data_IF_791704658712
#
_entry.id   IF_791704658712
#
_cell.length_a   1.000
_cell.length_b   1.000
_cell.length_c   1.000
_cell.angle_alpha   90.00
_cell.angle_beta   90.00
_cell.angle_gamma   90.00
#
_symmetry.space_group_name_H-M   'P 1'
#
loop_
_entity.id
_entity.type
_entity.pdbx_description
1 polymer ?
#
# COMPACT_ATOMS: atom_id res chain seq x y z
N UNK A 1 21.88 27.14 -8.68
CA UNK A 1 21.50 26.17 -9.90
C UNK A 1 20.51 25.46 -8.87
N UNK A 2 19.15 25.58 -8.70
CA UNK A 2 18.59 24.01 -7.89
C UNK A 2 17.96 23.20 -8.65
N UNK A 3 18.44 21.80 -8.16
CA UNK A 3 18.07 20.56 -8.76
C UNK A 3 16.44 20.85 -8.49
N UNK A 4 15.91 20.31 -9.61
CA UNK A 4 14.47 20.24 -9.72
C UNK A 4 14.48 18.69 -8.70
N UNK A 5 13.35 18.92 -7.42
CA UNK A 5 12.94 18.17 -7.01
C UNK A 5 12.26 16.79 -7.13
N UNK A 6 12.70 15.97 -8.09
CA UNK A 6 12.19 14.78 -9.00
C UNK A 6 12.03 14.06 -7.39
N UNK A 7 10.43 14.49 -7.34
CA UNK A 7 9.35 13.31 -6.10
C UNK A 7 9.27 12.33 -7.12
N UNK A 8 9.40 11.16 -8.01
CA UNK A 8 9.52 10.12 -8.63
C UNK A 8 7.54 10.38 -8.73
N UNK A 9 7.26 10.72 -9.57
CA UNK A 9 5.57 10.04 -9.87
C UNK A 9 6.25 8.61 -10.06
N UNK A 10 5.72 7.75 -8.91
CA UNK A 10 5.40 6.16 -9.34
C UNK A 10 4.17 6.09 -10.01
N UNK A 11 3.86 6.50 -11.19
CA UNK A 11 2.44 6.52 -12.36
C UNK A 11 1.75 4.88 -11.68
N UNK A 12 0.41 5.35 -11.08
CA UNK A 12 -0.40 4.25 -10.79
C UNK A 12 -0.14 2.91 -12.30
N UNK A 13 0.02 1.70 -11.43
CA UNK A 13 -0.18 0.72 -12.35
C UNK A 13 -1.31 0.05 -12.07
N UNK A 14 -2.35 0.29 -12.37
CA UNK A 14 -3.37 -0.50 -12.05
C UNK A 14 -3.18 -2.08 -12.11
N UNK A 15 -2.60 -2.79 -11.13
CA UNK A 15 -2.68 -4.15 -11.15
C UNK A 15 -1.35 -4.76 -10.93
N UNK A 16 -0.18 -4.01 -10.57
CA UNK A 16 1.29 -4.94 -10.61
C UNK A 16 1.14 -4.60 -8.85
N UNK A 17 1.27 -5.23 -8.33
CA UNK A 17 2.26 -6.16 -7.00
C UNK A 17 3.07 -5.24 -6.39
N UNK A 18 2.52 -4.02 -6.54
CA UNK A 18 4.00 -2.73 -5.56
C UNK A 18 3.45 -2.98 -4.01
N UNK A 19 3.84 -3.83 -2.83
CA UNK A 19 2.80 -3.36 -1.79
C UNK A 19 3.21 -2.37 -0.68
N UNK A 20 3.67 -1.28 -1.35
CA UNK A 20 3.89 -0.14 -1.08
C UNK A 20 3.26 0.99 -1.86
N UNK A 21 2.02 1.63 -1.63
CA UNK A 21 1.95 2.81 -2.41
C UNK A 21 1.97 4.28 -1.52
N UNK A 22 2.53 5.00 -2.06
CA UNK A 22 3.16 6.25 -1.44
C UNK A 22 2.75 7.13 -2.06
N UNK A 23 1.39 8.18 -1.78
CA UNK A 23 0.98 9.87 -2.22
C UNK A 23 1.53 10.38 -1.28
N UNK A 24 1.98 11.90 -1.92
CA UNK A 24 2.34 13.23 -0.74
C UNK A 24 1.46 13.83 -1.53
N UNK A 25 0.69 14.59 -0.62
CA UNK A 25 0.12 16.04 -0.29
C UNK A 25 1.03 17.04 -0.06
N UNK A 26 1.15 18.18 -0.44
CA UNK A 26 2.45 19.34 -0.21
C UNK A 26 2.51 19.15 1.19
N UNK A 27 3.63 19.49 1.52
CA UNK A 27 4.18 19.18 2.93
C UNK A 27 3.50 20.79 3.78
N UNK A 28 2.65 20.17 4.85
CA UNK A 28 2.64 20.79 5.90
C UNK A 28 3.16 20.14 7.96
N UNK A 29 3.00 21.08 8.32
CA UNK A 29 4.00 20.80 9.82
C UNK A 29 3.86 19.71 10.54
N UNK A 30 5.29 19.22 10.75
CA UNK A 30 5.36 18.60 12.19
C UNK A 30 4.45 17.91 12.82
N UNK A 31 3.75 17.02 11.94
CA UNK A 31 2.66 15.90 12.63
C UNK A 31 3.23 14.68 12.66
N UNK A 32 3.13 13.71 13.50
CA UNK A 32 3.34 12.14 13.24
C UNK A 32 2.46 11.44 12.51
N UNK A 33 2.69 10.21 11.88
CA UNK A 33 2.42 9.43 11.02
C UNK A 33 1.29 8.73 12.11
N UNK A 34 0.02 8.55 11.59
CA UNK A 34 -1.13 7.62 12.21
C UNK A 34 -0.71 6.57 11.79
N UNK A 35 -0.47 5.29 12.67
CA UNK A 35 -0.67 3.84 12.08
C UNK A 35 -1.78 3.28 12.27
N UNK A 36 -2.34 2.55 11.22
CA UNK A 36 -3.93 2.02 11.16
C UNK A 36 -3.97 0.98 10.51
N UNK A 37 -4.14 -0.51 11.75
CA UNK A 37 -4.42 -1.47 11.47
C UNK A 37 -5.76 -1.82 11.83
N UNK A 38 -6.52 -1.57 11.06
CA UNK A 38 -8.42 -2.27 10.93
C UNK A 38 -9.31 -1.59 9.86
N UNK A 39 -10.20 -2.43 10.16
CA UNK A 39 -11.30 -1.83 8.98
C UNK A 39 -11.78 -0.30 8.61
N UNK A 40 -11.35 0.53 9.29
CA UNK A 40 -11.90 1.72 9.70
C UNK A 40 -10.93 2.50 8.86
N UNK A 41 -10.11 2.11 8.41
CA UNK A 41 -9.32 3.18 7.55
C UNK A 41 -9.17 4.42 6.76
N UNK A 42 -10.91 3.33 5.64
CA UNK A 42 -11.42 4.35 4.92
C UNK A 42 -11.75 5.20 5.34
N UNK A 43 -12.09 5.40 6.53
CA UNK A 43 -13.55 6.54 6.62
C UNK A 43 -12.29 7.40 7.63
N UNK A 44 -11.54 6.56 8.47
CA UNK A 44 -10.48 8.03 9.07
C UNK A 44 -9.68 9.13 8.00
N UNK A 45 -9.29 7.94 6.53
CA UNK A 45 -8.42 8.67 5.48
C UNK A 45 -9.24 10.32 4.72
N UNK A 46 -10.91 9.63 4.68
CA UNK A 46 -11.51 11.06 4.30
C UNK A 46 -11.84 12.20 5.30
N UNK A 47 -11.91 11.85 7.01
CA UNK A 47 -11.97 12.79 7.88
C UNK A 47 -10.50 13.54 7.73
N UNK A 48 -8.98 12.95 7.68
CA UNK A 48 -7.79 13.80 7.97
C UNK A 48 -7.85 14.37 6.47
N UNK A 49 -8.06 13.82 5.39
CA UNK A 49 -8.37 14.41 3.88
C UNK A 49 -9.63 16.28 4.06
N UNK A 50 -10.57 15.70 4.70
CA UNK A 50 -11.52 16.93 4.89
C UNK A 50 -11.11 17.87 5.92
N UNK A 51 -10.46 17.28 7.18
CA UNK A 51 -10.05 18.09 8.22
C UNK A 51 -8.60 18.81 8.51
N UNK A 52 -7.66 18.98 7.57
CA UNK A 52 -6.52 18.84 7.30
C UNK A 52 -5.55 18.19 8.14
N UNK A 53 -5.35 16.83 8.16
CA UNK A 53 -5.02 15.48 9.60
C UNK A 53 -3.93 15.29 9.14
N UNK A 54 -3.33 14.66 10.00
CA UNK A 54 -1.77 14.25 9.98
C UNK A 54 -1.38 12.99 8.47
N UNK A 55 0.05 12.64 8.60
CA UNK A 55 0.14 11.77 7.40
C UNK A 55 -0.14 10.43 8.18
N UNK A 56 -0.80 9.34 7.28
CA UNK A 56 -1.31 8.23 8.01
C UNK A 56 -0.36 7.09 6.94
N UNK A 57 -0.47 6.27 7.61
CA UNK A 57 0.23 4.20 7.61
C UNK A 57 -0.70 3.64 7.48
N UNK A 58 -1.25 2.89 6.65
CA UNK A 58 -1.97 2.27 6.15
C UNK A 58 -1.92 1.07 6.70
N UNK A 59 -1.56 -0.25 6.78
CA UNK A 59 -1.68 -1.50 7.16
C UNK A 59 -2.62 -2.56 6.73
N UNK A 60 -3.94 -2.24 6.59
CA UNK A 60 -4.76 -2.88 6.59
C UNK A 60 -5.01 -3.61 5.19
N UNK A 61 -5.67 -4.86 4.82
CA UNK A 61 -5.82 -5.49 3.54
C UNK A 61 -7.76 -5.71 3.21
N UNK A 62 -7.80 -5.81 2.68
CA UNK A 62 -9.31 -6.17 2.23
C UNK A 62 -9.89 -5.31 1.46
N UNK A 63 -9.83 -4.16 1.24
CA UNK A 63 -10.52 -2.89 0.51
C UNK A 63 -11.04 -3.04 -0.24
N UNK A 64 -12.60 -2.74 -0.86
CA UNK A 64 -12.75 -2.82 -2.02
C UNK A 64 -12.87 -2.00 -2.98
N UNK A 65 -12.87 -2.25 -4.11
CA UNK A 65 -12.84 -0.94 -5.27
C UNK A 65 -13.33 0.80 -4.87
N UNK A 66 -14.50 1.05 -4.49
CA UNK A 66 -14.85 1.80 -3.99
C UNK A 66 -13.83 2.81 -3.11
N UNK A 67 -13.72 2.01 -1.84
CA UNK A 67 -12.73 2.44 -0.72
C UNK A 67 -11.57 3.03 -1.03
N UNK A 68 -10.60 1.70 -1.96
CA UNK A 68 -9.56 2.37 -2.84
C UNK A 68 -9.89 3.65 -3.50
N UNK A 69 -10.48 3.79 -3.81
CA UNK A 69 -11.10 5.18 -4.60
C UNK A 69 -10.76 6.40 -4.03
N UNK A 70 -11.89 6.36 -2.44
CA UNK A 70 -11.82 7.10 -1.20
C UNK A 70 -10.31 7.66 -0.80
N UNK A 71 -9.63 6.35 -0.50
CA UNK A 71 -8.26 6.78 -0.41
C UNK A 71 -7.23 7.38 -1.34
N UNK A 72 -7.96 6.71 -2.59
CA UNK A 72 -6.67 7.42 -3.19
C UNK A 72 -7.32 9.54 -3.56
N UNK A 73 -8.32 9.53 -3.57
CA UNK A 73 -9.13 11.20 -3.18
C UNK A 73 -8.21 11.68 -1.99
N UNK A 74 -8.37 10.54 -0.90
CA UNK A 74 -7.64 11.55 0.40
C UNK A 74 -6.32 11.76 0.17
N UNK A 75 -6.04 11.00 -0.64
CA UNK A 75 -4.09 10.98 -0.63
C UNK A 75 -3.56 12.31 -1.29
N UNK A 76 -5.04 12.92 -2.04
CA UNK A 76 -4.59 14.27 -2.83
C UNK A 76 -3.98 15.36 -2.04
N UNK A 77 -5.00 15.04 -0.27
CA UNK A 77 -4.93 16.41 0.22
C UNK A 77 -4.22 15.91 1.65
N UNK A 78 -3.86 14.80 2.17
CA UNK A 78 -3.02 14.05 2.61
C UNK A 78 -2.04 13.22 2.55
N UNK A 79 -0.64 13.28 3.19
CA UNK A 79 0.00 11.87 3.04
C UNK A 79 -0.30 10.70 3.79
N UNK A 80 -0.50 9.65 2.14
CA UNK A 80 -0.85 8.49 2.69
C UNK A 80 0.35 7.48 2.27
N UNK A 81 0.36 6.45 3.33
CA UNK A 81 1.45 5.37 3.22
C UNK A 81 0.58 3.83 3.35
N UNK A 82 0.45 3.48 1.78
CA UNK A 82 -0.48 1.76 2.58
C UNK A 82 0.37 1.11 2.12
N UNK A 83 0.65 -0.37 3.01
CA UNK A 83 1.00 -1.87 2.70
C UNK A 83 0.13 -2.25 3.20
N UNK A 84 0.46 -3.87 2.61
CA UNK A 84 0.19 -5.34 2.97
C UNK A 84 1.11 -5.70 3.70
N UNK A 85 2.79 -5.07 3.39
CA UNK A 85 3.50 -5.35 4.63
C UNK A 85 4.04 -4.94 4.58
N UNK A 86 5.01 -4.33 5.39
CA UNK A 86 5.73 -3.62 6.21
C UNK A 86 6.99 -3.98 6.71
N UNK A 87 7.22 -5.70 5.88
CA UNK A 87 8.66 -6.04 6.18
C UNK A 87 9.46 -5.93 4.54
N UNK A 88 10.83 -5.26 5.15
CA UNK A 88 11.69 -5.10 3.96
C UNK A 88 11.77 -6.64 2.97
N UNK A 89 11.97 -7.71 3.59
CA UNK A 89 11.98 -9.45 2.99
C UNK A 89 11.15 -9.08 1.87
N UNK A 90 9.52 -9.36 2.06
CA UNK A 90 8.49 -9.42 1.00
C UNK A 90 8.84 -8.56 0.26
N UNK A 91 8.92 -6.94 0.58
CA UNK A 91 8.76 -6.26 -0.16
C UNK A 91 10.10 -6.15 -1.26
N UNK A 92 11.45 -6.80 -0.70
CA UNK A 92 12.17 -7.03 -1.71
C UNK A 92 12.56 -8.08 -2.62
N UNK A 93 11.80 -9.12 -1.88
CA UNK A 93 11.44 -9.95 -3.00
C UNK A 93 10.53 -9.77 -4.37
N UNK A 94 9.42 -8.91 -3.70
CA UNK A 94 8.77 -8.45 -5.51
C UNK A 94 9.31 -8.20 -6.57
N UNK A 95 10.25 -6.89 -6.44
CA UNK A 95 11.34 -7.08 -6.78
C UNK A 95 12.21 -8.17 -7.96
N UNK A 96 12.70 -8.95 -7.16
CA UNK A 96 14.01 -10.06 -7.30
C UNK A 96 12.65 -10.76 -8.11
N UNK A 97 11.83 -11.17 -7.73
CA UNK A 97 10.48 -11.93 -8.33
C UNK A 97 10.24 -11.58 -9.67
N UNK A 98 10.29 -10.20 -9.94
CA UNK A 98 9.94 -9.46 -10.96
C UNK A 98 11.02 -9.50 -12.09
N UNK A 99 12.15 -9.64 -11.61
CA UNK A 99 13.31 -9.66 -12.36
C UNK A 99 13.32 -10.76 -12.95
N UNK A 100 12.91 -11.69 -11.74
CA UNK A 100 13.66 -13.49 -12.46
C UNK A 100 12.82 -13.72 -13.43
N UNK A 101 11.11 -13.46 -13.39
CA UNK A 101 10.09 -13.96 -13.88
C UNK A 101 10.14 -13.10 -15.97
N UNK A 102 11.29 -12.26 -15.32
CA UNK A 102 11.58 -11.51 -17.12
C UNK A 102 12.35 -12.19 -17.39
N UNK A 103 13.38 -13.31 -16.88
CA UNK A 103 14.48 -13.50 -17.28
C UNK A 103 14.12 -15.14 -17.73
N UNK A 104 13.17 -16.22 -16.84
CA UNK A 104 12.86 -17.40 -17.15
C UNK A 104 11.68 -17.31 -18.62
N UNK A 105 11.47 -18.62 -19.40
CA UNK A 105 10.52 -18.12 -20.15
C UNK A 105 9.54 -19.07 -19.82
N UNK A 106 8.52 -18.26 -19.67
CA UNK A 106 6.68 -18.88 -19.31
C UNK A 106 6.78 -20.53 -19.82
N UNK A 107 7.50 -21.09 -21.31
CA UNK A 107 7.07 -22.67 -21.18
C UNK A 107 8.07 -23.64 -20.91
N UNK A 108 9.22 -22.65 -19.78
CA UNK A 108 10.29 -23.91 -19.46
C UNK A 108 10.27 -23.86 -17.97
N UNK A 109 9.53 -23.16 -17.41
CA UNK A 109 9.33 -23.04 -15.69
C UNK A 109 7.84 -22.84 -15.51
N UNK A 110 7.40 -23.27 -14.27
CA UNK A 110 6.34 -23.07 -13.83
C UNK A 110 6.48 -21.94 -12.32
N UNK A 111 5.75 -21.57 -11.90
CA UNK A 111 5.52 -20.59 -11.02
C UNK A 111 4.90 -21.27 -9.60
N UNK A 112 5.08 -21.75 -8.63
CA UNK A 112 4.56 -21.92 -7.31
C UNK A 112 4.75 -21.08 -6.23
N UNK A 113 3.66 -20.71 -5.68
CA UNK A 113 3.55 -19.75 -4.45
C UNK A 113 3.13 -20.22 -3.02
N UNK A 114 4.23 -20.68 -2.40
CA UNK A 114 3.83 -21.43 -0.81
C UNK A 114 4.02 -20.01 0.36
N UNK A 115 3.08 -20.51 1.15
CA UNK A 115 2.78 -19.50 2.55
C UNK A 115 2.63 -20.44 3.64
N UNK A 116 3.38 -20.30 4.96
CA UNK A 116 3.20 -21.22 6.33
C UNK A 116 3.17 -19.90 7.04
N UNK A 117 1.94 -19.89 7.76
CA UNK A 117 1.33 -18.75 8.50
C UNK A 117 1.96 -19.15 10.15
N UNK A 118 1.40 -18.96 10.94
CA UNK A 118 0.97 -19.25 12.24
C UNK A 118 -0.06 -19.75 12.37
N UNK A 119 -0.84 -20.82 13.71
CA UNK A 119 -1.87 -20.90 13.82
C UNK A 119 -2.55 -19.88 14.29
N UNK A 120 -3.30 -18.17 13.91
CA UNK A 120 -3.73 -17.83 14.12
C UNK A 120 -5.30 -18.00 15.17
N UNK A 121 -5.64 -17.35 16.22
CA UNK A 121 -6.82 -18.19 16.76
C UNK A 121 -7.88 -17.72 15.58
N UNK A 122 -9.04 -18.57 15.96
CA UNK A 122 -10.06 -18.24 14.61
C UNK A 122 -10.67 -17.33 14.57
N UNK A 123 -10.37 -16.53 13.54
CA UNK A 123 -11.90 -15.63 12.96
C UNK A 123 -12.82 -16.53 12.47
N UNK A 124 -13.78 -16.29 12.96
CA UNK A 124 -15.12 -17.36 12.76
C UNK A 124 -15.21 -16.30 10.95
N UNK A 125 -14.98 -16.82 10.02
CA UNK A 125 -15.80 -16.40 8.84
C UNK A 125 -17.12 -17.01 8.69
N UNK A 126 -18.28 -16.02 9.09
CA UNK A 126 -19.44 -16.07 8.81
C UNK A 126 -19.68 -15.61 7.39
N UNK A 127 -19.23 -16.59 6.23
CA UNK A 127 -20.20 -16.29 4.87
C UNK A 127 -21.54 -16.51 4.81
N UNK A 128 -22.17 -15.48 4.45
CA UNK A 128 -23.95 -15.30 3.97
C UNK A 128 -23.71 -15.44 2.61
#
# INVERSE_FOLDING_TARGET
MRRPNGLSQTAERAGALTPVQFRTAGGGPACQPVVLAGRLSNTLARLCAARGGPALVIGSTGFDAAELADIAEAAKTVAILRSSSFSVGPNMLVGLVEEASRALDPNDWDAEVFGRHHPGPRRQDRVA
#
